data_IF_548728498327
#
_entry.id   IF_548728498327
#
_cell.length_a   1.000
_cell.length_b   1.000
_cell.length_c   1.000
_cell.angle_alpha   90.00
_cell.angle_beta   90.00
_cell.angle_gamma   90.00
#
_symmetry.space_group_name_H-M   'P 1'
#
loop_
_entity.id
_entity.type
_entity.pdbx_description
1 polymer ?
#
# COMPACT_ATOMS: atom_id res chain seq x y z
N UNK A 1 -16.63 -18.30 -2.46
CA UNK A 1 -15.25 -17.90 -1.85
C UNK A 1 -15.34 -17.64 -0.09
N UNK A 2 -14.88 -18.00 0.49
CA UNK A 2 -14.73 -17.68 2.03
C UNK A 2 -14.60 -16.38 2.14
N UNK A 3 -14.78 -15.87 3.80
CA UNK A 3 -15.18 -14.53 3.93
C UNK A 3 -13.55 -13.81 4.28
N UNK A 4 -12.95 -13.15 3.05
CA UNK A 4 -11.70 -12.22 3.50
C UNK A 4 -12.13 -11.27 4.86
N UNK A 5 -11.29 -11.42 5.66
CA UNK A 5 -11.58 -10.37 6.70
C UNK A 5 -10.47 -9.14 6.30
N UNK A 6 -11.14 -8.10 5.65
CA UNK A 6 -10.14 -6.55 5.55
C UNK A 6 -9.36 -6.52 6.79
N UNK A 7 -8.17 -5.76 6.23
CA UNK A 7 -7.38 -4.88 7.52
C UNK A 7 -7.29 -3.72 6.64
N UNK A 8 -7.18 -2.06 7.44
CA UNK A 8 -6.40 -1.13 6.71
C UNK A 8 -7.98 -0.24 6.69
N UNK A 9 -7.84 0.98 5.68
CA UNK A 9 -8.75 1.71 5.57
C UNK A 9 -10.44 1.46 5.21
N UNK A 10 -11.25 2.43 5.97
CA UNK A 10 -12.45 1.60 5.37
C UNK A 10 -13.11 2.04 3.84
N UNK A 11 -13.55 1.25 3.35
CA UNK A 11 -13.95 1.73 1.70
C UNK A 11 -14.77 2.62 1.30
N UNK A 12 -15.34 2.84 1.92
CA UNK A 12 -16.21 3.76 2.07
C UNK A 12 -15.75 5.53 1.84
N UNK A 13 -14.05 5.07 2.08
CA UNK A 13 -13.37 6.33 1.55
C UNK A 13 -12.65 6.81 0.54
N UNK A 14 -13.32 5.65 0.21
CA UNK A 14 -12.84 5.21 -1.67
C UNK A 14 -13.81 5.39 -2.90
N UNK A 15 -15.03 5.12 -2.26
CA UNK A 15 -16.18 4.66 -2.59
C UNK A 15 -16.46 6.56 -3.32
N UNK A 16 -16.19 7.86 -3.01
CA UNK A 16 -16.10 8.73 -3.75
C UNK A 16 -15.28 8.68 -4.93
N UNK A 17 -14.55 8.01 -4.97
CA UNK A 17 -13.91 7.88 -6.67
C UNK A 17 -14.47 6.85 -7.55
N UNK A 18 -15.36 6.10 -7.22
CA UNK A 18 -16.13 5.39 -8.27
C UNK A 18 -16.14 6.14 -9.95
N UNK A 19 -16.07 7.44 -9.49
CA UNK A 19 -16.46 8.45 -10.97
C UNK A 19 -15.17 8.75 -11.48
N UNK A 20 -13.63 8.29 -10.92
CA UNK A 20 -12.55 8.76 -11.92
C UNK A 20 -11.91 7.54 -12.25
N UNK A 21 -12.71 7.80 -13.32
CA UNK A 21 -12.39 6.82 -14.52
C UNK A 21 -11.64 6.85 -15.79
N UNK A 22 -10.34 6.35 -15.85
CA UNK A 22 -9.15 6.60 -16.88
C UNK A 22 -10.07 5.99 -18.08
N UNK A 23 -10.43 6.94 -18.96
CA UNK A 23 -11.10 6.34 -20.74
C UNK A 23 -10.02 6.97 -21.55
N UNK A 24 -8.69 6.86 -21.38
CA UNK A 24 -7.60 7.73 -21.87
C UNK A 24 -6.96 6.72 -22.70
N UNK A 25 -6.20 7.05 -23.71
CA UNK A 25 -5.04 5.82 -24.78
C UNK A 25 -4.31 6.74 -25.47
N UNK A 26 -2.96 6.92 -24.87
CA UNK A 26 -2.68 5.90 -23.77
C UNK A 26 -3.15 5.72 -22.69
N UNK A 27 -2.98 4.94 -21.51
CA UNK A 27 -3.81 4.93 -20.50
C UNK A 27 -2.74 5.64 -19.12
N UNK A 28 -3.38 6.44 -18.76
CA UNK A 28 -2.62 7.30 -17.83
C UNK A 28 -2.87 7.10 -16.37
N UNK A 29 -2.98 5.75 -16.48
CA UNK A 29 -3.27 4.82 -14.66
C UNK A 29 -2.19 5.44 -13.50
N UNK A 30 -1.16 6.11 -13.73
CA UNK A 30 -0.25 6.24 -12.94
C UNK A 30 -1.12 7.47 -12.48
N UNK A 31 -1.36 8.28 -13.44
CA UNK A 31 -1.78 9.87 -12.78
C UNK A 31 -3.02 9.68 -12.40
N UNK A 32 -3.91 8.49 -12.30
CA UNK A 32 -5.29 8.91 -11.78
C UNK A 32 -5.28 7.85 -10.08
N UNK A 33 -4.10 7.38 -9.95
CA UNK A 33 -3.40 6.98 -9.00
C UNK A 33 -2.94 7.44 -7.62
N UNK A 34 -2.20 8.48 -8.31
CA UNK A 34 -1.34 9.57 -8.12
C UNK A 34 -2.21 10.94 -7.72
N UNK A 35 -3.24 11.42 -8.17
CA UNK A 35 -4.18 11.81 -8.40
C UNK A 35 -5.34 11.64 -6.99
N UNK A 36 -5.68 10.30 -7.04
CA UNK A 36 -6.16 9.80 -5.75
C UNK A 36 -5.97 9.73 -4.43
N UNK A 37 -4.34 9.25 -4.58
CA UNK A 37 -3.55 9.52 -3.32
C UNK A 37 -3.55 11.08 -2.73
N UNK A 38 -3.09 11.95 -3.78
CA UNK A 38 -3.05 13.01 -3.65
C UNK A 38 -4.47 13.77 -2.78
N UNK A 39 -5.62 13.10 -3.22
CA UNK A 39 -7.25 14.04 -2.71
C UNK A 39 -7.09 13.10 -1.61
N UNK A 40 -6.82 12.25 -1.43
CA UNK A 40 -7.21 11.61 -0.25
C UNK A 40 -6.25 12.16 0.74
N UNK A 41 -4.62 12.07 0.62
CA UNK A 41 -4.10 12.78 1.58
C UNK A 41 -5.10 14.09 2.27
N UNK A 42 -4.72 15.15 1.28
CA UNK A 42 -5.16 16.08 1.43
C UNK A 42 -6.31 16.58 1.97
N UNK A 43 -7.25 15.69 2.06
CA UNK A 43 -8.94 15.74 2.69
C UNK A 43 -8.88 15.03 3.86
N UNK A 44 -7.76 14.21 4.16
CA UNK A 44 -7.66 13.60 5.58
C UNK A 44 -7.16 15.00 6.55
N UNK A 45 -6.05 15.61 5.85
CA UNK A 45 -5.14 16.88 6.41
C UNK A 45 -5.96 18.05 6.55
N UNK A 46 -6.63 18.23 5.99
CA UNK A 46 -7.16 19.71 5.66
C UNK A 46 -8.56 19.84 6.00
N UNK A 47 -9.02 19.16 5.55
CA UNK A 47 -10.40 19.02 5.07
C UNK A 47 -10.83 19.74 3.80
N UNK A 48 -10.04 19.94 2.95
CA UNK A 48 -10.03 20.61 1.72
C UNK A 48 -10.42 19.59 0.26
N UNK A 49 -11.39 20.10 -0.35
CA UNK A 49 -11.53 19.58 -1.63
C UNK A 49 -11.36 19.74 -2.49
N UNK A 50 -10.57 19.20 -3.58
CA UNK A 50 -10.34 19.32 -4.47
C UNK A 50 -10.71 19.07 -5.68
N UNK A 51 -10.85 19.86 -6.97
CA UNK A 51 -11.53 19.49 -8.33
C UNK A 51 -10.75 18.61 -8.97
N UNK A 52 -11.55 17.29 -9.09
CA UNK A 52 -11.15 16.18 -9.67
C UNK A 52 -10.33 16.81 -11.64
N UNK A 53 -10.92 17.53 -12.02
CA UNK A 53 -10.24 17.93 -13.42
C UNK A 53 -8.98 18.86 -13.25
N UNK A 54 -9.58 19.78 -12.24
CA UNK A 54 -7.75 20.50 -11.94
C UNK A 54 -6.61 19.61 -11.30
N UNK A 55 -6.92 18.83 -10.07
CA UNK A 55 -6.11 17.82 -9.99
C UNK A 55 -5.65 16.94 -11.12
N UNK A 56 -5.86 15.93 -11.95
CA UNK A 56 -5.97 15.15 -12.82
C UNK A 56 -4.55 16.24 -13.88
N UNK A 57 -5.09 17.09 -14.23
CA UNK A 57 -4.31 17.80 -15.31
C UNK A 57 -2.72 18.11 -14.82
N UNK A 58 -2.95 18.26 -13.47
CA UNK A 58 -1.79 19.00 -12.55
C UNK A 58 -0.82 18.05 -12.73
N UNK A 59 -1.65 16.31 -12.01
CA UNK A 59 -0.66 15.40 -11.87
C UNK A 59 -0.32 14.85 -13.17
N UNK A 60 -1.29 14.68 -13.97
CA UNK A 60 -0.57 14.16 -14.99
C UNK A 60 0.55 15.06 -15.84
N UNK A 61 0.44 16.46 -15.84
CA UNK A 61 2.13 17.07 -16.33
C UNK A 61 3.31 16.75 -15.05
N UNK A 62 3.01 16.31 -14.25
CA UNK A 62 4.42 15.65 -13.75
C UNK A 62 4.29 14.55 -13.66
N UNK A 63 3.67 13.51 -13.93
CA UNK A 63 3.68 12.22 -13.62
C UNK A 63 3.57 11.52 -15.31
N UNK A 64 3.20 11.76 -16.23
CA UNK A 64 2.98 11.84 -17.51
C UNK A 64 3.17 12.30 -18.64
N UNK A 65 3.38 13.14 -18.55
CA UNK A 65 4.17 14.52 -19.72
C UNK A 65 5.41 14.43 -19.95
N UNK A 66 6.41 14.12 -19.16
CA UNK A 66 8.39 14.73 -19.13
C UNK A 66 8.85 13.77 -19.04
N UNK A 67 8.32 12.44 -20.21
CA UNK A 67 9.31 11.91 -20.28
C UNK A 67 9.46 11.09 -21.77
N UNK A 68 10.72 10.26 -22.19
CA UNK A 68 11.28 9.86 -23.27
C UNK A 68 10.44 8.17 -23.22
N UNK A 69 9.90 7.55 -22.51
CA UNK A 69 9.58 6.19 -22.72
C UNK A 69 8.42 6.19 -22.72
N UNK A 70 7.30 4.97 -23.32
CA UNK A 70 6.22 4.71 -22.76
C UNK A 70 5.72 4.35 -21.35
N UNK A 71 4.75 4.95 -21.17
CA UNK A 71 4.01 4.38 -20.03
C UNK A 71 4.30 4.98 -18.43
N UNK A 72 4.01 4.66 -17.25
CA UNK A 72 3.93 5.56 -16.36
C UNK A 72 4.80 4.03 -15.21
N UNK A 73 6.33 4.41 -14.96
CA UNK A 73 6.54 3.65 -14.16
C UNK A 73 6.74 4.31 -12.44
N UNK A 74 7.30 2.99 -11.69
CA UNK A 74 7.09 4.06 -10.29
C UNK A 74 8.14 5.17 -9.73
N UNK A 75 9.06 5.06 -10.43
CA UNK A 75 9.83 6.38 -10.29
C UNK A 75 9.08 7.85 -11.10
N UNK A 76 8.15 7.63 -12.19
CA UNK A 76 7.80 8.66 -12.59
C UNK A 76 6.45 9.04 -11.55
N UNK A 77 5.50 8.62 -10.80
CA UNK A 77 4.58 8.17 -10.19
C UNK A 77 5.41 8.82 -8.72
N UNK A 78 6.66 8.46 -8.41
CA UNK A 78 7.13 9.37 -7.20
C UNK A 78 7.70 10.54 -7.43
N UNK A 79 8.08 10.68 -7.95
CA UNK A 79 8.68 12.34 -8.85
C UNK A 79 7.82 12.98 -8.97
N UNK A 80 6.27 12.90 -9.64
CA UNK A 80 5.41 13.48 -9.64
C UNK A 80 4.67 13.90 -8.45
N UNK A 81 4.52 13.07 -7.74
CA UNK A 81 4.18 13.33 -6.05
C UNK A 81 4.76 13.89 -5.60
N UNK A 82 6.63 14.20 -4.86
CA UNK A 82 7.41 14.74 -4.84
C UNK A 82 7.50 16.12 -5.29
N UNK A 83 7.21 16.27 -6.37
CA UNK A 83 6.84 17.86 -7.15
C UNK A 83 5.56 18.35 -6.21
N UNK A 84 4.65 17.56 -5.86
CA UNK A 84 3.18 18.13 -5.74
C UNK A 84 3.58 18.54 -4.04
N UNK A 85 3.71 17.45 -3.56
CA UNK A 85 4.47 17.86 -1.77
C UNK A 85 5.11 18.68 -1.52
N UNK A 86 5.93 18.88 -2.89
CA UNK A 86 7.72 19.58 -2.33
C UNK A 86 8.59 19.58 -1.47
N UNK A 87 8.51 18.16 -0.79
CA UNK A 87 9.21 17.62 0.50
C UNK A 87 8.71 18.54 1.64
N UNK A 88 7.23 19.17 1.62
CA UNK A 88 6.32 19.79 2.60
C UNK A 88 5.45 18.43 3.03
N UNK A 89 5.52 18.39 4.39
CA UNK A 89 4.44 17.10 5.22
C UNK A 89 4.78 16.12 4.38
N UNK A 90 5.23 15.64 3.17
CA UNK A 90 5.33 14.24 3.03
C UNK A 90 6.21 14.05 1.86
N UNK A 91 7.14 12.75 1.57
CA UNK A 91 7.76 12.46 1.04
C UNK A 91 7.51 11.02 -0.01
N UNK A 92 7.24 11.34 -1.45
CA UNK A 92 7.19 10.34 -1.87
C UNK A 92 8.26 9.25 -1.80
N UNK A 93 8.03 7.74 -1.41
CA UNK A 93 9.06 6.67 -1.17
C UNK A 93 8.62 5.50 -2.52
N UNK A 94 9.54 4.58 -2.84
CA UNK A 94 9.38 3.55 -3.51
C UNK A 94 9.82 2.28 -2.97
N UNK A 95 9.70 1.28 -4.04
CA UNK A 95 10.05 0.21 -3.60
C UNK A 95 9.38 -0.90 -4.34
N UNK A 96 10.08 -2.31 -3.98
CA UNK A 96 9.69 -3.37 -4.94
C UNK A 96 9.34 -4.65 -3.86
N UNK A 97 8.58 -5.78 -4.48
CA UNK A 97 8.26 -6.84 -3.52
C UNK A 97 6.97 -6.31 -2.46
N UNK A 98 5.52 -5.49 -3.54
CA UNK A 98 4.55 -4.77 -2.57
C UNK A 98 4.11 -6.05 -1.00
N UNK A 99 3.78 -7.72 -1.65
CA UNK A 99 3.65 -8.15 -0.35
C UNK A 99 3.69 -7.94 0.79
N UNK A 100 5.13 -7.69 0.95
CA UNK A 100 5.45 -7.93 2.69
C UNK A 100 5.60 -6.46 2.94
N UNK A 101 5.80 -5.02 2.20
CA UNK A 101 6.10 -3.66 2.58
C UNK A 101 4.61 -2.99 3.05
N UNK A 102 3.59 -3.63 1.74
CA UNK A 102 1.89 -2.99 1.39
C UNK A 102 1.52 -3.28 3.13
N UNK A 103 1.12 -4.48 3.44
CA UNK A 103 0.52 -4.03 4.67
C UNK A 103 1.30 -3.65 5.77
N UNK A 104 2.45 -3.36 5.99
CA UNK A 104 2.83 -2.66 7.18
C UNK A 104 2.89 -1.27 6.69
N UNK A 105 3.35 -0.84 5.42
CA UNK A 105 2.93 0.41 5.45
C UNK A 105 1.58 1.45 5.76
N UNK A 106 0.67 0.14 5.53
CA UNK A 106 -1.28 0.59 5.63
C UNK A 106 -1.07 0.58 7.47
N UNK A 107 -0.94 -0.09 7.99
CA UNK A 107 -0.77 -0.48 9.22
C UNK A 107 0.11 1.00 10.09
N UNK A 108 1.49 1.39 9.67
CA UNK A 108 2.14 2.61 9.82
C UNK A 108 1.30 3.76 10.05
N UNK A 109 1.33 4.14 8.61
CA UNK A 109 0.93 5.47 8.33
C UNK A 109 -0.82 5.39 7.90
N UNK A 110 -1.42 4.65 8.25
CA UNK A 110 -3.18 4.65 7.75
C UNK A 110 -3.43 5.16 6.34
N UNK A 111 -2.76 5.09 5.62
CA UNK A 111 -2.81 5.93 4.33
C UNK A 111 -2.45 4.61 2.98
N UNK A 112 -3.41 5.06 2.16
CA UNK A 112 -3.37 4.19 0.42
C UNK A 112 -1.87 4.11 0.15
N UNK A 113 -1.68 2.93 -0.72
CA UNK A 113 -0.24 3.00 -1.08
C UNK A 113 -0.46 2.22 -2.62
N UNK A 114 0.31 3.04 -3.39
CA UNK A 114 -0.20 2.65 -5.17
C UNK A 114 0.91 1.37 -4.90
N UNK A 115 0.00 0.75 -6.25
CA UNK A 115 0.95 -0.56 -6.00
C UNK A 115 0.83 -0.85 -7.99
N UNK A 116 1.32 -1.59 -8.17
CA UNK A 116 1.88 -1.61 -10.24
C UNK A 116 1.28 -3.39 -9.86
N UNK A 117 0.65 -3.73 -11.24
CA UNK A 117 0.50 -5.17 -11.57
C UNK A 117 1.34 -5.37 -12.58
N UNK A 118 1.78 -7.11 -13.18
CA UNK A 118 1.98 -7.26 -13.79
C UNK A 118 1.72 -8.15 -14.82
N UNK A 119 1.65 -7.94 -16.02
CA UNK A 119 1.30 -9.35 -17.11
C UNK A 119 1.78 -10.51 -16.34
N UNK A 120 3.41 -10.33 -17.08
CA UNK A 120 4.27 -11.47 -16.36
C UNK A 120 3.93 -12.47 -15.06
N UNK A 121 3.23 -11.54 -13.97
CA UNK A 121 2.65 -12.08 -12.86
C UNK A 121 1.58 -12.28 -12.78
N UNK A 122 0.68 -13.04 -13.70
CA UNK A 122 -0.50 -13.42 -14.12
C UNK A 122 -1.59 -12.27 -13.55
N UNK A 123 -1.46 -11.08 -13.52
CA UNK A 123 -2.10 -9.91 -13.46
C UNK A 123 -3.60 -9.85 -14.40
N UNK A 124 -4.85 -9.81 -14.56
CA UNK A 124 -5.82 -9.87 -14.91
C UNK A 124 -6.18 -8.67 -15.68
N UNK A 125 -5.35 -7.32 -15.02
CA UNK A 125 -5.12 -6.35 -15.18
C UNK A 125 -3.85 -5.85 -15.82
N UNK A 126 -3.08 -6.91 -16.40
CA UNK A 126 -2.25 -6.44 -17.26
C UNK A 126 -0.99 -4.95 -16.45
N UNK A 127 0.05 -4.83 -17.05
CA UNK A 127 0.62 -3.74 -16.48
C UNK A 127 -0.37 -3.07 -16.39
N UNK A 128 -0.64 -2.33 -15.26
CA UNK A 128 -1.71 -1.55 -14.38
C UNK A 128 -1.30 -0.63 -13.01
N UNK A 129 -1.65 0.73 -12.83
CA UNK A 129 -1.60 0.97 -11.39
C UNK A 129 -2.88 1.00 -10.70
N UNK A 130 -2.96 0.40 -9.25
CA UNK A 130 -3.65 0.69 -8.21
C UNK A 130 -3.48 1.03 -7.45
N UNK A 131 -4.85 2.22 -6.33
CA UNK A 131 -4.20 2.35 -4.85
C UNK A 131 -5.29 1.25 -4.38
N UNK A 132 -4.08 1.05 -3.47
CA UNK A 132 -4.30 -0.37 -2.02
C UNK A 132 -4.71 0.63 -0.98
N UNK A 133 -5.45 0.01 -0.75
CA UNK A 133 -6.23 0.77 0.66
C UNK A 133 -6.57 -0.36 2.17
N UNK A 134 -6.42 -1.57 1.86
CA UNK A 134 -6.73 -2.89 2.88
C UNK A 134 -5.94 -4.27 2.74
N UNK A 135 -5.65 -5.08 3.04
CA UNK A 135 -5.47 -6.30 2.75
C UNK A 135 -6.15 -7.11 2.98
N UNK A 136 -5.90 -8.48 2.78
CA UNK A 136 -6.57 -9.62 3.99
C UNK A 136 -5.68 -11.42 3.46
N UNK A 137 -5.55 -12.10 4.36
CA UNK A 137 -5.21 -13.12 4.02
C UNK A 137 -6.50 -14.24 4.07
N UNK A 138 -6.59 -15.09 2.73
CA UNK A 138 -6.97 -16.08 2.87
C UNK A 138 -6.81 -17.34 4.25
N UNK A 139 -7.68 -18.52 4.11
CA UNK A 139 -7.56 -19.79 4.66
C UNK A 139 -5.95 -20.24 4.13
N UNK A 140 -5.34 -20.17 3.32
CA UNK A 140 -4.16 -20.44 2.64
C UNK A 140 -3.34 -19.64 2.58
N UNK A 141 -3.14 -18.79 3.56
CA UNK A 141 -2.25 -17.59 3.85
C UNK A 141 -1.91 -16.76 2.59
N UNK A 142 -2.81 -16.98 1.44
CA UNK A 142 -2.37 -16.23 0.68
C UNK A 142 -2.90 -14.67 0.65
N UNK A 143 -2.32 -13.34 0.20
CA UNK A 143 -2.34 -12.11 0.52
C UNK A 143 -3.22 -11.71 -0.80
N UNK A 144 -4.29 -10.91 -0.11
CA UNK A 144 -5.05 -9.88 -1.42
C UNK A 144 -5.07 -8.72 -0.88
N UNK A 145 -5.17 -7.59 -2.06
CA UNK A 145 -5.24 -6.14 -1.81
C UNK A 145 -6.57 -5.85 -2.32
N UNK A 146 -6.98 -4.96 -1.31
CA UNK A 146 -8.26 -4.15 -1.55
C UNK A 146 -8.17 -2.71 -2.43
N UNK A 147 -8.57 -2.43 -2.99
CA UNK A 147 -7.93 -0.74 -3.89
C UNK A 147 -8.99 -0.52 -4.52
N UNK A 148 -8.95 0.39 -4.75
CA UNK A 148 -9.29 1.39 -6.14
C UNK A 148 -8.81 1.08 -7.39
N UNK A 149 -9.61 0.80 -8.42
CA UNK A 149 -9.05 0.37 -9.54
C UNK A 149 -9.55 1.61 -10.59
N UNK A 150 -8.59 2.28 -11.26
CA UNK A 150 -9.25 3.30 -12.31
C UNK A 150 -9.91 2.57 -13.55
N UNK A 151 -10.14 1.74 -13.67
CA UNK A 151 -10.86 1.48 -14.56
C UNK A 151 -12.49 0.67 -14.24
N UNK A 152 -12.70 1.53 -13.02
CA UNK A 152 -14.41 1.91 -12.55
C UNK A 152 -14.41 0.69 -10.96
N UNK A 153 -13.34 0.31 -10.45
CA UNK A 153 -13.76 -0.68 -9.31
C UNK A 153 -13.07 0.51 -8.15
N UNK A 154 -13.89 0.69 -7.42
CA UNK A 154 -13.48 1.33 -5.83
C UNK A 154 -13.07 0.17 -4.76
N UNK A 155 -13.48 -0.96 -4.91
CA UNK A 155 -13.40 -2.45 -4.33
C UNK A 155 -12.97 -3.68 -5.08
N UNK A 156 -11.83 -3.15 -5.98
CA UNK A 156 -11.02 -4.39 -6.76
C UNK A 156 -10.26 -4.91 -5.28
N UNK A 157 -10.21 -6.48 -5.86
CA UNK A 157 -9.71 -7.04 -5.31
C UNK A 157 -8.48 -7.92 -6.12
N UNK A 158 -7.13 -8.33 -5.62
CA UNK A 158 -6.31 -8.46 -6.37
C UNK A 158 -5.29 -9.75 -5.42
N UNK A 159 -4.86 -10.41 -5.87
CA UNK A 159 -3.73 -11.28 -5.47
C UNK A 159 -2.34 -10.15 -5.45
N UNK A 160 -1.84 -10.18 -3.76
CA UNK A 160 -0.79 -9.48 -4.10
C UNK A 160 0.18 -10.22 -4.82
N UNK A 161 0.99 -11.20 -5.31
CA UNK A 161 1.56 -11.79 -5.99
C UNK A 161 1.49 -11.52 -7.51
N UNK A 162 0.43 -10.91 -7.58
CA UNK A 162 0.25 -9.77 -9.16
C UNK A 162 1.17 -8.71 -9.55
N UNK A 163 1.57 -8.45 -8.63
CA UNK A 163 2.34 -6.65 -7.85
C UNK A 163 3.98 -6.84 -7.84
N UNK A 164 4.33 -5.98 -8.30
CA UNK A 164 5.81 -5.88 -8.14
C UNK A 164 6.75 -4.61 -7.76
N UNK A 165 5.94 -3.65 -7.73
CA UNK A 165 6.30 -2.26 -7.52
C UNK A 165 5.53 -1.42 -6.60
N UNK A 166 5.75 -0.36 -5.59
CA UNK A 166 4.90 0.11 -4.86
C UNK A 166 5.24 1.73 -4.76
N UNK A 167 4.28 2.93 -4.30
CA UNK A 167 4.83 3.96 -4.19
C UNK A 167 4.08 4.85 -2.85
N UNK A 168 4.48 5.30 -2.13
CA UNK A 168 3.82 5.53 -1.00
C UNK A 168 4.53 6.91 -0.69
N UNK A 169 3.63 7.73 0.16
CA UNK A 169 3.66 9.14 0.81
C UNK A 169 4.20 8.68 2.46
N UNK A 170 5.47 8.91 2.49
CA UNK A 170 6.36 8.82 4.12
C UNK A 170 5.70 10.38 4.57
N UNK A 171 4.98 10.35 5.79
CA UNK A 171 4.99 11.78 6.67
C UNK A 171 6.66 12.26 7.22
N UNK A 172 6.89 13.91 6.91
CA UNK A 172 7.89 13.91 6.98
C UNK A 172 8.07 14.63 8.74
N UNK A 173 8.31 14.29 9.41
CA UNK A 173 8.94 14.49 11.09
C UNK A 173 9.17 16.17 10.80
N UNK A 174 8.45 16.95 11.41
CA UNK A 174 8.43 18.38 10.79
C UNK A 174 8.96 19.07 12.49
N UNK A 175 10.32 19.05 13.01
CA UNK A 175 10.87 19.44 14.06
C UNK A 175 10.05 20.96 14.14
N UNK A 176 8.99 21.05 15.07
CA UNK A 176 8.82 22.39 15.48
C UNK A 176 9.17 22.12 17.29
N UNK A 177 9.96 22.93 17.73
CA UNK A 177 9.44 23.48 18.86
C UNK A 177 10.15 22.50 19.96
N UNK A 178 11.47 22.38 20.23
CA UNK A 178 11.94 21.81 21.26
C UNK A 178 12.59 23.45 22.26
N UNK A 179 11.24 23.93 22.54
CA UNK A 179 11.31 24.17 23.81
C UNK A 179 10.15 24.34 24.62
N UNK A 180 9.28 23.41 25.02
CA UNK A 180 7.73 22.88 25.18
C UNK A 180 8.45 22.02 26.30
N UNK A 181 8.39 21.87 27.57
CA UNK A 181 9.04 20.73 28.70
C UNK A 181 8.39 19.60 28.55
N UNK A 182 9.66 18.43 28.29
CA UNK A 182 9.61 17.14 28.32
C UNK A 182 8.84 16.67 29.90
N UNK A 183 7.28 17.06 29.86
CA UNK A 183 6.40 16.21 30.52
C UNK A 183 5.22 15.49 30.09
N UNK A 184 5.98 14.02 29.90
CA UNK A 184 4.81 13.11 29.85
C UNK A 184 3.57 13.29 29.03
N UNK A 185 3.20 13.48 27.49
CA UNK A 185 2.40 12.82 26.77
C UNK A 185 3.11 11.33 26.12
N UNK A 186 2.97 10.46 26.31
CA UNK A 186 2.54 9.30 25.79
C UNK A 186 0.73 9.20 25.62
N UNK A 187 0.99 10.15 24.84
CA UNK A 187 -0.53 10.03 23.84
C UNK A 187 -0.44 8.79 23.38
N UNK A 188 -1.31 7.79 24.12
CA UNK A 188 -1.48 6.46 23.04
C UNK A 188 -2.21 6.70 22.41
N UNK A 189 -2.15 6.77 20.71
CA UNK A 189 -2.52 6.21 19.88
C UNK A 189 -2.69 4.91 20.40
N UNK A 190 -4.27 5.10 20.45
CA UNK A 190 -5.57 3.80 20.85
C UNK A 190 -5.48 3.48 19.64
N UNK A 191 -4.64 2.49 19.13
CA UNK A 191 -4.68 1.66 18.00
C UNK A 191 -5.74 0.34 18.21
N UNK A 192 -7.14 0.22 18.18
CA UNK A 192 -7.97 -1.08 18.07
C UNK A 192 -7.48 -2.09 17.36
N UNK A 193 -6.28 -2.83 17.88
CA UNK A 193 -5.95 -3.81 16.99
C UNK A 193 -6.80 -4.54 16.39
N UNK A 194 -6.75 -4.96 15.42
CA UNK A 194 -7.39 -5.76 14.45
C UNK A 194 -7.60 -7.17 15.12
N UNK A 195 -8.37 -7.82 15.67
CA UNK A 195 -8.22 -9.06 16.35
C UNK A 195 -8.14 -10.12 15.38
N UNK A 196 -8.02 -10.23 13.86
CA UNK A 196 -7.58 -10.66 13.09
C UNK A 196 -6.15 -10.79 12.75
N UNK A 197 -5.56 -9.43 13.15
CA UNK A 197 -3.93 -9.75 12.94
C UNK A 197 -3.79 -10.04 13.77
N UNK A 198 -4.01 -10.10 15.18
CA UNK A 198 -3.72 -10.64 16.07
C UNK A 198 -3.24 -12.56 16.04
N UNK A 199 -4.64 -12.38 15.89
CA UNK A 199 -4.83 -13.88 15.54
C UNK A 199 -4.20 -14.58 14.76
N UNK A 200 -3.56 -14.02 13.45
CA UNK A 200 -2.58 -14.24 12.29
C UNK A 200 -1.26 -14.03 12.90
N UNK A 201 -0.99 -12.78 13.48
CA UNK A 201 0.48 -12.68 14.23
C UNK A 201 0.98 -14.13 15.02
N UNK A 202 -0.33 -14.30 15.96
CA UNK A 202 -0.04 -15.60 17.14
C UNK A 202 0.07 -16.81 16.12
N UNK A 203 -0.77 -16.99 14.79
CA UNK A 203 -0.39 -18.18 13.92
C UNK A 203 0.73 -17.84 13.71
N UNK A 204 1.27 -17.54 12.91
CA UNK A 204 2.69 -16.98 12.30
C UNK A 204 3.55 -17.28 13.36
N UNK A 205 3.72 -16.32 14.79
CA UNK A 205 4.78 -16.98 15.69
C UNK A 205 4.84 -18.56 16.19
N UNK A 206 3.81 -18.76 16.06
CA UNK A 206 3.55 -20.31 16.85
C UNK A 206 4.10 -21.28 15.19
N UNK A 207 3.73 -21.13 14.35
CA UNK A 207 4.19 -21.48 12.85
C UNK A 207 5.80 -21.91 12.78
N UNK A 208 6.50 -20.41 13.20
CA UNK A 208 7.71 -20.40 13.10
C UNK A 208 8.41 -20.70 14.90
N UNK A 209 7.32 -21.01 15.94
CA UNK A 209 8.24 -21.60 16.76
C UNK A 209 8.49 -22.89 16.60
N UNK A 210 6.83 -23.40 16.06
CA UNK A 210 6.86 -25.39 15.56
C UNK A 210 8.03 -25.38 14.59
N UNK A 211 8.50 -24.29 13.85
CA UNK A 211 9.59 -25.09 12.59
C UNK A 211 11.22 -24.76 13.54
N UNK A 212 11.43 -23.53 14.60
CA UNK A 212 12.21 -23.91 15.37
C UNK A 212 12.38 -25.07 16.38
N UNK A 213 11.34 -25.40 16.96
CA UNK A 213 11.40 -26.71 17.63
C UNK A 213 11.57 -28.05 17.24
N UNK A 214 11.38 -28.25 15.72
CA UNK A 214 11.57 -29.03 14.58
C UNK A 214 12.91 -29.33 14.57
N UNK A 215 13.99 -27.81 14.40
CA UNK A 215 15.50 -27.57 14.16
C UNK A 215 16.06 -27.44 15.89
N UNK A 216 16.45 -29.07 15.84
CA UNK A 216 17.87 -29.49 17.00
C UNK A 216 19.53 -29.05 16.09
N UNK A 217 19.52 -27.85 16.61
CA UNK A 217 20.81 -27.43 16.41
C UNK A 217 20.78 -27.03 15.03
N UNK A 218 19.81 -26.45 14.29
CA UNK A 218 20.03 -26.11 12.66
C UNK A 218 19.12 -27.04 12.10
N UNK A 219 19.06 -28.42 12.50
CA UNK A 219 18.47 -29.43 11.66
C UNK A 219 17.66 -30.42 12.16
N UNK A 220 16.55 -30.52 11.24
CA UNK A 220 14.89 -31.12 11.62
C UNK A 220 15.42 -32.76 12.05
N UNK A 221 14.69 -33.03 13.01
CA UNK A 221 14.58 -33.93 13.68
C UNK A 221 14.89 -35.52 13.29
N UNK A 222 14.38 -35.53 11.91
CA UNK A 222 14.57 -36.50 10.89
C UNK A 222 15.84 -36.80 10.07
N UNK A 223 16.79 -35.46 10.51
CA UNK A 223 18.05 -35.62 10.00
C UNK A 223 18.52 -36.25 10.84
N UNK A 224 18.43 -35.74 11.96
CA UNK A 224 19.18 -36.26 13.59
C UNK A 224 18.94 -37.81 13.34
N UNK A 225 18.32 -38.36 13.24
CA UNK A 225 17.47 -39.77 13.39
C UNK A 225 18.54 -40.25 12.69
N UNK A 226 18.65 -39.91 11.55
CA UNK A 226 19.67 -40.17 10.15
C UNK A 226 21.37 -40.70 10.74
N UNK A 227 21.85 -39.97 11.78
CA UNK A 227 22.66 -39.48 12.46
C UNK A 227 23.33 -40.27 13.21
N UNK A 228 21.84 -40.90 14.01
CA UNK A 228 21.93 -41.36 15.28
C UNK A 228 21.93 -42.98 15.43
N UNK A 229 21.70 -43.63 14.01
CA UNK A 229 21.33 -44.99 13.72
C UNK A 229 22.28 -45.38 12.36
#
# INVERSE_FOLDING_TARGET
>A
MERLIWTGLDESQFRRYKSWINKSFPGICGTYCAAVLTHHTVLQDTGHWMSKQQLLNAVETVVDDFHLHEGTFYWNVAAGLNSIFNFKHYRAKTGLIPDKAVPELIDRYQQPVIVGTLAVLGSPYKNHWLLVYAYAYDNHNQLYFKAYDNHGSYKAVIPAKHTNAYVYLEPILQEKDSQVNIENRHDEINIKPNLARISFLEKQAKEAADHQKKLIFGKEWDEWKDMII
#
